data_IF_767754155113
#
_entry.id   IF_767754155113
#
_cell.length_a   1.000
_cell.length_b   1.000
_cell.length_c   1.000
_cell.angle_alpha   90.00
_cell.angle_beta   90.00
_cell.angle_gamma   90.00
#
_symmetry.space_group_name_H-M   'P 1'
#
loop_
_entity.id
_entity.type
_entity.pdbx_description
1 polymer ?
#
# COMPACT_ATOMS: atom_id res chain seq x y z
N UNK A 1 -13.20 7.87 -4.95
CA UNK A 1 -12.77 6.77 -4.10
C UNK A 1 -11.96 6.99 -2.75
N UNK A 2 -12.50 6.57 -1.92
CA UNK A 2 -11.19 6.02 -0.90
C UNK A 2 -10.56 4.84 -1.63
N UNK A 3 -8.57 4.94 -1.42
CA UNK A 3 -7.61 4.23 -1.81
C UNK A 3 -7.70 3.16 -0.66
N UNK A 4 -7.26 1.96 -0.75
CA UNK A 4 -7.60 1.15 0.27
C UNK A 4 -6.24 0.90 0.27
N UNK A 5 -5.57 0.60 1.24
CA UNK A 5 -3.35 0.60 1.43
C UNK A 5 -3.25 -0.48 2.31
N UNK A 6 -2.52 -1.63 1.72
CA UNK A 6 -2.49 -2.65 2.88
C UNK A 6 -0.76 -2.54 3.24
N UNK A 7 -0.24 -2.39 4.68
CA UNK A 7 0.30 -1.74 5.41
C UNK A 7 1.23 -2.74 6.08
N UNK A 8 2.28 -3.02 6.15
CA UNK A 8 2.86 -3.70 7.23
C UNK A 8 3.13 -3.42 8.72
N UNK A 9 1.88 -3.92 9.32
CA UNK A 9 1.80 -4.10 10.73
C UNK A 9 3.40 -3.18 11.88
N UNK A 10 4.32 -3.09 10.90
CA UNK A 10 5.73 -2.53 11.43
C UNK A 10 5.57 -1.17 11.56
N UNK A 11 5.08 -0.71 10.62
CA UNK A 11 4.88 0.77 10.40
C UNK A 11 3.53 1.47 11.23
N UNK A 12 3.65 1.27 12.27
CA UNK A 12 2.19 1.95 13.50
C UNK A 12 1.83 3.18 13.46
N UNK A 13 2.87 4.16 13.24
CA UNK A 13 2.69 5.12 13.25
C UNK A 13 2.41 5.79 11.38
N UNK A 14 2.72 5.25 10.85
CA UNK A 14 2.49 5.41 9.18
C UNK A 14 0.65 4.72 9.13
N UNK A 15 0.15 4.02 9.76
CA UNK A 15 -1.03 2.94 9.39
C UNK A 15 -2.10 4.17 10.38
N UNK A 16 -1.47 5.02 11.13
CA UNK A 16 -2.12 6.16 11.94
C UNK A 16 -2.53 7.20 10.78
N UNK A 17 -1.05 7.51 10.94
CA UNK A 17 -1.18 8.50 10.01
C UNK A 17 -1.47 8.39 8.68
N UNK A 18 -1.89 7.45 7.77
CA UNK A 18 -3.04 7.48 6.52
C UNK A 18 -4.46 7.15 7.15
N UNK A 19 -5.05 6.67 7.84
CA UNK A 19 -6.08 7.21 8.57
C UNK A 19 -6.62 7.89 8.86
N UNK A 20 -5.64 8.85 9.29
CA UNK A 20 -6.27 10.21 9.37
C UNK A 20 -6.39 11.08 8.23
N UNK A 21 -5.49 10.59 7.67
CA UNK A 21 -5.81 11.48 6.19
C UNK A 21 -6.59 10.80 5.27
N UNK A 22 -7.63 9.92 5.55
CA UNK A 22 -8.50 9.37 4.89
C UNK A 22 -8.30 8.02 4.17
N UNK A 23 -7.47 7.10 4.12
CA UNK A 23 -7.18 6.44 3.10
C UNK A 23 -7.27 5.10 4.51
N UNK A 24 -7.83 4.04 3.95
CA UNK A 24 -8.61 2.88 4.51
C UNK A 24 -7.05 1.72 4.42
N UNK A 25 -6.88 1.00 5.62
CA UNK A 25 -5.97 0.92 6.03
C UNK A 25 -5.89 -0.88 6.77
N UNK A 26 -5.29 -1.62 5.72
CA UNK A 26 -5.42 -3.08 6.27
C UNK A 26 -4.23 -3.41 6.12
N UNK A 27 -4.14 -4.31 6.86
CA UNK A 27 -3.28 -5.82 7.72
C UNK A 27 -2.59 -6.04 6.05
N UNK A 28 -1.50 -6.26 5.72
CA UNK A 28 -0.55 -6.56 4.64
C UNK A 28 -0.91 -7.70 4.29
N UNK A 29 -0.85 -8.85 5.52
CA UNK A 29 -0.77 -10.01 6.02
C UNK A 29 -1.60 -10.90 5.84
N UNK A 30 -3.23 -9.59 6.03
CA UNK A 30 -4.26 -10.41 6.65
C UNK A 30 -4.73 -10.55 5.73
N UNK A 31 -6.33 -11.66 5.64
CA UNK A 31 -6.87 -11.77 4.54
C UNK A 31 -7.76 -10.42 3.87
N UNK A 32 -7.24 -10.24 2.14
CA UNK A 32 -7.68 -8.74 1.81
C UNK A 32 -7.84 -9.11 0.56
N UNK A 33 -8.57 -8.66 -0.36
CA UNK A 33 -8.79 -8.76 -1.68
C UNK A 33 -9.09 -6.98 -2.77
N UNK A 34 -8.84 -6.73 -3.47
CA UNK A 34 -8.77 -5.14 -4.54
C UNK A 34 -8.12 -4.14 -3.49
N UNK A 35 -7.12 -4.17 -3.13
CA UNK A 35 -6.38 -3.06 -2.48
C UNK A 35 -5.20 -2.21 -3.67
N UNK A 36 -5.23 -1.05 -3.66
CA UNK A 36 -4.96 -0.11 -4.72
C UNK A 36 -3.51 0.03 -4.58
N UNK A 37 -2.55 0.11 -2.99
CA UNK A 37 -1.14 -0.26 -3.20
C UNK A 37 -1.08 -1.21 -1.84
N UNK A 38 0.31 -1.58 -1.53
CA UNK A 38 1.15 -2.04 -0.45
C UNK A 38 2.11 -1.68 -0.11
N UNK A 39 2.34 -1.07 1.22
CA UNK A 39 3.50 -0.94 1.52
C UNK A 39 4.48 -1.88 2.65
N UNK A 40 5.66 -2.09 2.31
CA UNK A 40 5.91 -3.13 2.92
C UNK A 40 7.49 -2.41 3.87
N UNK A 41 8.34 -3.46 4.53
CA UNK A 41 9.50 -3.26 5.02
C UNK A 41 10.50 -3.69 4.19
N UNK A 42 10.54 -5.06 4.54
CA UNK A 42 11.52 -6.08 4.22
C UNK A 42 11.37 -7.17 2.80
N UNK A 43 11.09 -6.62 1.56
CA UNK A 43 10.67 -7.20 0.61
C UNK A 43 9.18 -7.83 1.07
N UNK A 44 8.16 -8.49 -0.08
CA UNK A 44 6.84 -9.45 0.28
C UNK A 44 7.28 -10.88 0.20
N UNK A 45 6.77 -11.27 1.45
CA UNK A 45 6.69 -12.95 1.31
C UNK A 45 5.02 -13.79 1.21
N UNK A 46 4.38 -13.07 1.67
CA UNK A 46 2.87 -13.73 0.74
C UNK A 46 1.96 -12.69 1.32
N UNK A 47 1.80 -11.97 -0.16
CA UNK A 47 0.80 -11.12 -0.63
C UNK A 47 -0.15 -11.33 -1.23
N UNK A 48 -1.23 -11.65 -0.48
CA UNK A 48 -2.61 -12.51 -1.08
C UNK A 48 -3.40 -10.98 -1.80
N UNK A 49 -3.42 -10.98 -2.73
CA UNK A 49 -4.00 -10.29 -3.51
C UNK A 49 -5.18 -10.79 -4.51
N UNK A 50 -5.71 -11.53 -4.30
CA UNK A 50 -6.72 -12.73 -4.59
C UNK A 50 -7.95 -11.88 -5.32
N UNK A 51 -7.73 -11.22 -6.22
CA UNK A 51 -8.78 -10.82 -7.16
C UNK A 51 -8.66 -10.62 -8.29
N UNK A 52 -8.64 -12.37 -8.87
CA UNK A 52 -8.23 -12.30 -10.69
C UNK A 52 -9.22 -12.32 -11.25
N UNK A 53 -10.18 -11.73 -11.03
CA UNK A 53 -11.17 -10.82 -11.81
C UNK A 53 -11.06 -9.71 -12.65
N UNK A 54 -10.60 -8.76 -11.37
CA UNK A 54 -10.08 -7.31 -11.68
C UNK A 54 -8.87 -7.37 -11.72
N UNK A 55 -8.09 -7.12 -13.00
CA UNK A 55 -6.77 -6.47 -13.89
C UNK A 55 -6.52 -5.47 -12.69
N UNK A 56 -6.42 -5.19 -11.86
CA UNK A 56 -6.17 -4.27 -11.00
C UNK A 56 -5.08 -3.86 -10.83
N UNK A 57 -4.01 -3.11 -10.98
CA UNK A 57 -2.04 -3.40 -11.06
C UNK A 57 -2.36 -2.36 -9.26
N UNK A 58 -1.46 -3.40 -8.86
CA UNK A 58 -1.21 -2.89 -7.32
C UNK A 58 0.17 -2.21 -6.95
N UNK A 59 0.29 -1.16 -6.54
CA UNK A 59 0.81 -0.40 -6.40
C UNK A 59 1.91 -0.80 -5.51
N UNK A 60 3.38 -1.13 -5.39
CA UNK A 60 4.24 -2.05 -4.43
C UNK A 60 5.37 -0.74 -4.10
N UNK A 61 4.81 -0.18 -2.88
CA UNK A 61 6.23 0.77 -1.93
C UNK A 61 6.94 0.37 -1.26
N UNK A 62 8.02 0.47 -1.36
CA UNK A 62 9.31 0.31 0.00
C UNK A 62 9.09 1.45 0.75
N UNK A 63 8.27 1.10 2.41
CA UNK A 63 8.46 2.18 2.73
C UNK A 63 9.10 2.74 4.34
N UNK A 64 10.28 1.78 3.95
CA UNK A 64 11.40 1.22 4.73
C UNK A 64 12.20 3.12 4.49
N UNK A 65 12.42 3.87 5.29
CA UNK A 65 12.98 5.19 5.72
C UNK A 65 12.08 5.94 5.14
N UNK A 66 10.44 5.78 4.59
CA UNK A 66 10.10 7.16 4.20
C UNK A 66 9.48 7.79 5.07
N UNK A 67 9.05 9.01 4.98
CA UNK A 67 8.11 9.82 6.00
C UNK A 67 6.76 9.17 4.88
N UNK A 68 5.39 9.92 5.93
CA UNK A 68 3.86 9.38 5.74
C UNK A 68 3.78 10.65 4.21
N UNK A 69 4.11 11.52 4.09
CA UNK A 69 4.31 12.78 2.90
C UNK A 69 5.10 12.28 1.66
N UNK A 70 6.27 11.42 1.91
CA UNK A 70 6.48 10.87 0.71
C UNK A 70 5.33 9.81 0.33
N UNK A 71 5.13 8.78 1.25
CA UNK A 71 4.15 7.81 1.26
C UNK A 71 3.03 8.41 0.05
N UNK A 72 2.45 9.67 0.71
CA UNK A 72 1.29 9.87 0.06
C UNK A 72 1.61 10.55 -1.01
N UNK A 73 2.78 10.87 -1.26
CA UNK A 73 3.11 11.79 -2.71
C UNK A 73 3.10 10.44 -4.10
N UNK A 74 3.91 9.45 -2.99
CA UNK A 74 3.68 8.33 -3.92
C UNK A 74 2.28 7.47 -4.72
N UNK A 75 1.73 7.77 -3.46
CA UNK A 75 -0.10 7.00 -3.58
C UNK A 75 -0.92 8.51 -4.51
N UNK A 76 -0.94 9.37 -4.68
CA UNK A 76 -1.22 10.70 -5.19
C UNK A 76 -0.69 10.53 -6.82
N UNK A 77 0.67 10.37 -6.34
CA UNK A 77 1.48 10.13 -8.77
C UNK A 77 0.98 9.36 -9.53
N UNK A 78 0.63 8.05 -8.46
CA UNK A 78 0.07 7.17 -9.28
C UNK A 78 0.38 5.87 -10.50
N UNK A 79 1.92 6.62 -10.86
CA UNK A 79 2.11 6.31 -12.02
C UNK A 79 3.83 6.82 -11.95
N UNK A 80 4.29 5.10 -11.93
CA UNK A 80 5.87 5.66 -12.30
C UNK A 80 5.73 4.61 -13.17
N UNK A 81 6.14 4.72 -14.45
CA UNK A 81 6.61 4.33 -15.55
C UNK A 81 7.26 3.02 -15.48
N UNK A 82 7.18 1.87 -15.87
CA UNK A 82 8.28 0.74 -15.83
C UNK A 82 9.48 0.73 -15.88
N UNK A 83 10.33 0.43 -15.12
CA UNK A 83 11.76 0.76 -14.92
C UNK A 83 12.23 -0.64 -15.88
N UNK A 84 11.62 -1.24 -17.13
CA UNK A 84 12.15 -2.05 -17.92
C UNK A 84 11.86 -0.53 -19.19
#
# INVERSE_FOLDING_TARGET
MRKTIAVDGRFQNLIEDLKDRGYEVVDLYGPHTGVDACIYHDGIRDFHNADSYNNTAVLMIDGKGKTVDEIEAILQRGVYSSLF
#
